data_IF_367853411018
#
_entry.id   IF_367853411018
#
_cell.length_a   1.000
_cell.length_b   1.000
_cell.length_c   1.000
_cell.angle_alpha   90.00
_cell.angle_beta   90.00
_cell.angle_gamma   90.00
#
_symmetry.space_group_name_H-M   'P 1'
#
loop_
_entity.id
_entity.type
_entity.pdbx_description
1 polymer ?
#
# COMPACT_ATOMS: atom_id res chain seq x y z
N UNK A 1 8.18 -2.57 -11.28
CA UNK A 1 7.59 -3.31 -12.60
C UNK A 1 7.59 -1.92 -13.56
N UNK A 2 8.34 -1.56 -14.70
CA UNK A 2 8.15 -0.34 -15.66
C UNK A 2 7.14 -0.89 -16.79
N UNK A 3 6.53 -0.38 -16.76
CA UNK A 3 4.89 -0.86 -17.91
C UNK A 3 5.09 0.01 -18.85
N UNK A 4 5.84 -0.33 -20.02
CA UNK A 4 6.23 0.76 -21.32
C UNK A 4 4.72 0.76 -21.71
N UNK A 5 4.10 2.23 -21.65
CA UNK A 5 2.90 2.43 -21.85
C UNK A 5 2.89 3.30 -23.85
N UNK A 6 1.88 2.04 -24.85
CA UNK A 6 1.78 2.78 -25.92
C UNK A 6 0.27 2.90 -25.20
N UNK A 7 -0.02 3.58 -26.38
CA UNK A 7 -1.45 4.96 -26.11
C UNK A 7 -2.48 4.37 -26.06
N UNK A 8 -2.80 3.50 -26.63
CA UNK A 8 -3.65 2.23 -26.62
C UNK A 8 -4.01 0.89 -26.13
N UNK A 9 -3.01 0.78 -24.96
CA UNK A 9 -3.20 -0.42 -24.72
C UNK A 9 -4.30 -0.50 -23.49
N UNK A 10 -5.15 -1.71 -23.26
CA UNK A 10 -5.80 -2.10 -22.08
C UNK A 10 -4.73 -2.72 -20.86
N UNK A 11 -4.96 -1.79 -19.93
CA UNK A 11 -4.09 -2.31 -19.01
C UNK A 11 -4.49 -3.43 -18.46
N UNK A 12 -3.88 -4.35 -17.98
CA UNK A 12 -4.50 -5.21 -17.10
C UNK A 12 -3.84 -5.16 -15.60
N UNK A 13 -4.56 -4.80 -14.73
CA UNK A 13 -3.74 -5.32 -13.48
C UNK A 13 -4.00 -6.31 -12.49
N UNK A 14 -3.46 -7.22 -12.20
CA UNK A 14 -3.58 -8.73 -11.62
C UNK A 14 -3.18 -8.76 -10.01
N UNK A 15 -4.12 -8.93 -8.71
CA UNK A 15 -3.39 -9.02 -7.97
C UNK A 15 -4.12 -10.14 -7.46
N UNK A 16 -2.83 -11.37 -6.59
CA UNK A 16 -3.56 -12.19 -6.13
C UNK A 16 -3.63 -12.13 -4.60
N UNK A 17 -4.90 -11.89 -4.06
CA UNK A 17 -4.95 -11.63 -2.30
C UNK A 17 -5.78 -12.79 -1.86
N UNK A 18 -5.79 -12.94 -0.24
CA UNK A 18 -6.48 -13.75 0.49
C UNK A 18 -7.96 -13.43 0.50
N UNK A 19 -8.66 -14.14 1.08
CA UNK A 19 -9.79 -14.01 1.49
C UNK A 19 -10.50 -13.08 2.41
N UNK A 20 -9.09 -13.13 3.34
CA UNK A 20 -9.59 -11.94 4.58
C UNK A 20 -9.19 -10.81 3.64
N UNK A 21 -8.05 -10.25 3.10
CA UNK A 21 -7.92 -8.57 2.34
C UNK A 21 -8.96 -8.31 1.37
N UNK A 22 -9.47 -9.13 0.74
CA UNK A 22 -10.76 -8.92 -0.45
C UNK A 22 -11.39 -8.47 0.67
N UNK A 23 -12.17 -8.85 1.75
CA UNK A 23 -12.90 -8.65 3.09
C UNK A 23 -12.82 -7.40 3.65
N UNK A 24 -11.85 -6.64 3.69
CA UNK A 24 -11.58 -5.46 4.35
C UNK A 24 -11.53 -4.48 2.85
N UNK A 25 -12.00 -4.97 1.63
CA UNK A 25 -12.09 -3.88 0.56
C UNK A 25 -14.00 -4.26 0.66
N UNK A 26 -14.54 -5.41 0.86
CA UNK A 26 -15.96 -5.66 0.74
C UNK A 26 -16.62 -4.50 2.35
N UNK A 27 -15.77 -3.66 3.14
CA UNK A 27 -16.87 -2.95 3.54
C UNK A 27 -16.99 -1.81 3.32
N UNK A 28 -16.32 -1.52 1.96
CA UNK A 28 -16.99 0.12 0.65
C UNK A 28 -17.67 -0.86 -0.52
N UNK A 29 -17.77 -2.34 -0.19
CA UNK A 29 -18.67 -3.19 -1.59
C UNK A 29 -19.45 -4.19 -0.83
N UNK A 30 -20.72 -3.84 0.00
CA UNK A 30 -21.28 -4.92 0.97
C UNK A 30 -21.85 -5.90 0.32
N UNK A 31 -21.35 -6.51 -0.46
CA UNK A 31 -22.39 -7.48 -0.88
C UNK A 31 -21.60 -8.71 -1.67
N UNK A 32 -20.54 -8.99 -1.36
CA UNK A 32 -19.72 -9.91 -2.54
C UNK A 32 -19.47 -11.12 -1.54
N UNK A 33 -20.38 -12.39 -1.12
CA UNK A 33 -19.77 -13.68 -0.82
C UNK A 33 -18.57 -14.09 -1.16
N UNK A 34 -17.34 -14.31 -0.52
CA UNK A 34 -16.88 -15.26 -1.52
C UNK A 34 -16.45 -16.74 -0.34
N UNK A 35 -15.74 -17.99 -1.79
CA UNK A 35 -16.12 -19.47 -1.64
C UNK A 35 -14.36 -19.37 -1.91
N UNK A 36 -13.70 -20.93 -2.12
CA UNK A 36 -12.36 -20.36 -2.73
C UNK A 36 -12.43 -20.71 -3.97
N UNK A 37 -11.54 -19.72 -4.63
CA UNK A 37 -11.05 -19.09 -6.06
C UNK A 37 -12.60 -18.13 -6.60
N UNK A 38 -12.52 -17.13 -5.81
CA UNK A 38 -13.19 -15.80 -6.62
C UNK A 38 -12.34 -14.89 -7.26
N UNK A 39 -13.14 -14.32 -8.17
CA UNK A 39 -12.26 -13.53 -8.68
C UNK A 39 -13.05 -12.20 -8.85
N UNK A 40 -12.64 -10.81 -9.17
CA UNK A 40 -13.09 -9.65 -8.82
C UNK A 40 -12.81 -9.08 -10.21
N UNK A 41 -12.88 -8.39 -10.73
CA UNK A 41 -12.60 -7.70 -11.83
C UNK A 41 -13.31 -6.67 -12.33
N UNK A 42 -12.66 -5.56 -12.13
CA UNK A 42 -12.29 -3.96 -12.00
C UNK A 42 -12.24 -3.20 -13.65
N UNK A 43 -13.48 -2.87 -14.13
CA UNK A 43 -13.38 -2.57 -15.49
C UNK A 43 -13.80 -1.17 -15.54
N UNK A 44 -12.35 -0.27 -16.63
CA UNK A 44 -12.59 1.26 -16.59
C UNK A 44 -12.38 1.15 -18.21
N UNK A 45 -14.50 1.72 -18.11
CA UNK A 45 -14.05 2.50 -19.69
C UNK A 45 -13.97 3.67 -20.26
N UNK A 46 -13.30 4.29 -20.84
CA UNK A 46 -13.76 5.71 -21.63
C UNK A 46 -14.63 6.04 -22.75
N UNK A 47 -15.25 6.66 -22.39
CA UNK A 47 -16.59 6.86 -23.31
C UNK A 47 -16.80 8.48 -23.05
N UNK A 48 -16.52 9.26 -24.41
CA UNK A 48 -16.87 10.72 -24.47
C UNK A 48 -16.64 11.28 -23.57
N UNK A 49 -14.71 11.68 -23.29
CA UNK A 49 -13.85 12.21 -22.42
C UNK A 49 -14.73 11.59 -20.90
N UNK A 50 -15.41 10.81 -20.41
CA UNK A 50 -15.82 10.51 -18.91
C UNK A 50 -15.75 8.86 -18.84
N UNK A 51 -15.16 8.62 -17.79
CA UNK A 51 -14.37 7.92 -16.99
C UNK A 51 -15.68 6.33 -16.78
N UNK A 52 -16.34 5.37 -17.06
CA UNK A 52 -17.19 4.73 -16.74
C UNK A 52 -16.80 3.28 -15.89
N UNK A 53 -16.77 3.16 -14.60
CA UNK A 53 -16.58 2.44 -14.27
C UNK A 53 -17.71 0.69 -14.02
N UNK A 54 -16.99 -0.43 -14.33
CA UNK A 54 -18.17 -1.76 -14.18
C UNK A 54 -16.88 -2.55 -13.33
N UNK A 55 -17.82 -3.59 -12.25
CA UNK A 55 -17.48 -4.33 -11.51
C UNK A 55 -18.14 -6.09 -11.73
N UNK A 56 -17.29 -6.73 -11.85
CA UNK A 56 -17.97 -7.73 -12.37
C UNK A 56 -16.84 -9.02 -11.19
N UNK A 57 -17.76 -9.85 -10.70
CA UNK A 57 -17.54 -11.49 -9.79
C UNK A 57 -18.11 -12.00 -10.28
N UNK A 58 -16.77 -12.82 -9.76
CA UNK A 58 -17.38 -14.65 -10.33
C UNK A 58 -17.10 -15.54 -9.20
N UNK A 59 -17.40 -15.88 -8.73
CA UNK A 59 -17.61 -16.93 -7.26
C UNK A 59 -18.36 -18.43 -7.06
N UNK A 60 -18.35 -18.72 -8.75
CA UNK A 60 -18.69 -20.04 -9.26
C UNK A 60 -17.80 -20.80 -10.39
N UNK A 61 -17.28 -21.50 -10.29
CA UNK A 61 -16.62 -21.82 -11.33
C UNK A 61 -16.82 -22.86 -12.93
N UNK A 62 -18.05 -22.99 -12.71
CA UNK A 62 -18.86 -24.12 -13.64
C UNK A 62 -19.99 -23.27 -14.45
N UNK A 63 -20.16 -21.76 -14.06
CA UNK A 63 -20.52 -20.75 -14.99
C UNK A 63 -19.87 -19.99 -15.60
N UNK A 64 -20.10 -19.95 -16.89
CA UNK A 64 -19.58 -19.27 -18.13
C UNK A 64 -19.56 -17.49 -17.62
N UNK A 65 -20.41 -17.20 -17.08
CA UNK A 65 -21.58 -15.51 -16.93
C UNK A 65 -20.65 -15.31 -15.81
N UNK A 66 -20.37 -14.26 -15.84
CA UNK A 66 -19.88 -12.87 -14.39
C UNK A 66 -20.40 -12.24 -13.99
N UNK A 67 -20.47 -12.23 -12.87
CA UNK A 67 -22.30 -11.39 -12.61
C UNK A 67 -21.32 -10.01 -11.96
N UNK A 68 -22.66 -9.09 -12.30
CA UNK A 68 -21.60 -7.34 -12.68
C UNK A 68 -22.97 -7.14 -10.98
N UNK A 69 -21.67 -6.51 -10.47
CA UNK A 69 -22.24 -5.53 -9.61
C UNK A 69 -21.82 -4.33 -9.27
N UNK A 70 -23.54 -3.95 -8.99
CA UNK A 70 -23.78 -2.22 -9.31
C UNK A 70 -23.16 -2.09 -8.00
N UNK A 71 -22.76 -0.80 -7.94
CA UNK A 71 -22.20 0.12 -6.73
C UNK A 71 -23.36 0.81 -5.82
N UNK A 72 -23.77 0.66 -4.49
CA UNK A 72 -24.54 1.27 -4.15
C UNK A 72 -24.70 2.76 -4.00
N UNK A 73 -25.56 3.60 -3.83
CA UNK A 73 -25.65 5.06 -4.49
C UNK A 73 -24.99 5.78 -5.54
N UNK A 74 -24.28 4.73 -6.37
CA UNK A 74 -23.68 5.17 -7.49
C UNK A 74 -24.36 5.32 -9.01
N UNK A 75 -24.95 6.49 -9.73
CA UNK A 75 -25.86 6.74 -10.73
C UNK A 75 -25.55 5.53 -12.12
N UNK A 76 -26.15 4.83 -12.25
CA UNK A 76 -26.14 3.93 -13.88
C UNK A 76 -26.20 4.50 -15.00
N UNK A 77 -24.86 4.90 -15.68
CA UNK A 77 -23.70 3.78 -15.56
C UNK A 77 -22.36 4.48 -14.61
N UNK A 78 -21.86 3.84 -13.51
CA UNK A 78 -21.53 4.68 -12.58
C UNK A 78 -20.19 5.50 -13.18
N UNK A 79 -20.38 6.78 -12.99
CA UNK A 79 -18.97 7.87 -12.93
C UNK A 79 -18.25 7.88 -12.12
N UNK A 80 -17.10 7.38 -12.86
CA UNK A 80 -15.59 7.17 -11.65
C UNK A 80 -15.42 8.66 -11.12
N UNK A 81 -15.95 9.67 -11.18
CA UNK A 81 -15.74 10.97 -10.85
C UNK A 81 -16.72 11.02 -9.69
N UNK A 82 -18.03 10.77 -10.26
CA UNK A 82 -19.42 10.46 -8.83
C UNK A 82 -18.73 9.70 -8.26
N UNK A 83 -17.95 8.21 -8.11
CA UNK A 83 -17.60 7.28 -7.04
C UNK A 83 -16.86 7.83 -6.39
N UNK A 84 -15.75 8.35 -7.35
CA UNK A 84 -14.38 9.37 -6.44
C UNK A 84 -14.90 10.58 -5.22
N UNK A 85 -16.26 10.80 -5.40
CA UNK A 85 -16.84 12.47 -4.92
C UNK A 85 -17.16 11.22 -3.21
N UNK A 86 -17.58 10.21 -3.56
CA UNK A 86 -18.50 9.38 -2.59
C UNK A 86 -17.69 9.23 -1.75
N UNK A 87 -16.73 8.25 -2.24
CA UNK A 87 -15.90 7.42 -1.43
C UNK A 87 -14.86 8.08 -0.83
N UNK A 88 -15.00 9.25 -1.39
CA UNK A 88 -13.85 10.02 -0.51
C UNK A 88 -14.16 10.49 1.01
N UNK A 89 -15.34 10.89 1.20
CA UNK A 89 -15.76 10.67 2.78
C UNK A 89 -15.28 9.45 3.31
N UNK A 90 -15.65 8.30 3.14
CA UNK A 90 -15.18 6.86 3.31
C UNK A 90 -13.68 6.33 3.47
N UNK A 91 -12.89 6.87 2.95
CA UNK A 91 -11.57 6.94 2.04
C UNK A 91 -10.59 7.85 3.53
N UNK A 92 -10.31 6.78 4.61
CA UNK A 92 -9.02 7.29 5.18
C UNK A 92 -8.46 8.04 4.63
N UNK A 93 -8.08 9.25 5.56
CA UNK A 93 -6.71 10.33 4.58
C UNK A 93 -5.41 10.11 5.36
N UNK A 94 -5.96 9.46 7.31
CA UNK A 94 -4.76 8.61 8.07
C UNK A 94 -4.54 7.83 8.42
N UNK A 95 -4.74 6.63 7.16
CA UNK A 95 -5.02 5.04 7.80
C UNK A 95 -3.86 4.77 8.60
N UNK A 96 -2.51 5.06 7.89
CA UNK A 96 -1.80 4.32 9.72
C UNK A 96 -1.90 4.97 10.68
N UNK A 97 -2.15 5.84 10.97
CA UNK A 97 -3.05 6.77 12.24
C UNK A 97 -4.36 6.32 12.84
N UNK A 98 -4.82 5.76 11.81
CA UNK A 98 -6.27 4.89 12.25
C UNK A 98 -5.66 3.55 12.62
N UNK A 99 -5.31 2.97 11.87
CA UNK A 99 -4.71 1.78 12.21
C UNK A 99 -3.87 1.31 13.71
N UNK A 100 -3.68 2.45 13.78
CA UNK A 100 -1.77 2.40 15.20
C UNK A 100 -0.90 1.91 14.58
N UNK A 101 -0.84 1.86 13.06
CA UNK A 101 0.76 1.24 12.57
C UNK A 101 1.91 2.51 12.55
N UNK A 102 1.07 3.74 12.43
CA UNK A 102 1.76 5.35 12.79
C UNK A 102 3.04 4.64 14.13
N UNK A 103 2.65 4.01 14.88
CA UNK A 103 3.29 4.49 16.54
C UNK A 103 4.66 3.30 15.86
N UNK A 104 4.19 2.37 15.30
CA UNK A 104 5.28 0.74 15.23
C UNK A 104 6.75 1.34 13.95
N UNK A 105 5.95 2.45 13.21
CA UNK A 105 7.17 3.02 12.54
C UNK A 105 7.80 3.78 13.48
N UNK A 106 7.43 4.89 14.08
CA UNK A 106 7.81 5.72 15.01
C UNK A 106 9.11 5.24 15.61
N UNK A 107 8.49 3.58 16.38
CA UNK A 107 9.69 2.91 17.14
C UNK A 107 10.76 2.51 16.46
N UNK A 108 10.83 2.16 15.23
CA UNK A 108 11.57 1.70 14.22
C UNK A 108 12.57 2.97 13.84
N UNK A 109 12.20 3.92 13.49
CA UNK A 109 12.74 5.18 13.46
C UNK A 109 13.59 5.87 14.78
N UNK A 110 12.89 6.27 15.68
CA UNK A 110 13.83 6.05 17.02
C UNK A 110 14.77 5.40 17.27
N UNK A 111 14.43 4.03 17.25
CA UNK A 111 15.69 3.07 17.44
C UNK A 111 16.91 3.08 15.99
N UNK A 112 16.16 3.10 15.31
CA UNK A 112 17.36 3.51 13.73
C UNK A 112 18.38 5.09 14.12
N UNK A 113 17.92 5.88 14.07
CA UNK A 113 18.30 7.01 15.25
C UNK A 113 18.92 6.94 16.55
N UNK A 114 18.87 6.03 17.22
CA UNK A 114 19.56 6.27 18.56
C UNK A 114 20.56 5.08 17.89
N UNK A 115 20.39 3.93 17.47
CA UNK A 115 21.72 3.08 16.66
C UNK A 115 22.86 3.57 16.05
N UNK A 116 22.27 4.40 15.43
CA UNK A 116 23.39 5.33 14.27
C UNK A 116 24.32 6.46 15.34
N UNK A 117 23.52 6.81 16.51
CA UNK A 117 24.46 7.71 17.53
C UNK A 117 25.39 6.55 18.72
N UNK A 118 24.95 5.63 18.58
CA UNK A 118 26.08 4.41 19.29
C UNK A 118 27.11 4.53 18.25
N UNK A 119 26.77 3.99 16.99
CA UNK A 119 28.01 3.85 16.41
C UNK A 119 29.08 5.13 16.22
N UNK A 120 28.44 6.31 16.40
CA UNK A 120 29.05 7.28 16.15
C UNK A 120 30.17 7.37 17.17
N UNK A 121 29.22 7.13 18.26
CA UNK A 121 30.39 7.35 19.81
C UNK A 121 31.11 6.51 19.25
N UNK A 122 31.06 5.33 19.50
CA UNK A 122 31.93 3.94 19.45
C UNK A 122 32.97 4.70 18.58
N UNK A 123 32.93 4.78 17.39
CA UNK A 123 33.99 5.22 16.26
C UNK A 123 34.84 6.48 16.97
N UNK A 124 34.21 7.40 17.32
CA UNK A 124 34.76 8.58 18.09
C UNK A 124 35.63 8.23 19.16
N UNK A 125 34.75 7.30 20.37
CA UNK A 125 35.66 6.87 21.10
C UNK A 125 37.19 5.98 21.32
N UNK A 126 36.98 4.48 20.12
CA UNK A 126 38.18 4.39 19.50
C UNK A 126 39.41 5.27 18.94
N UNK A 127 38.84 6.48 18.27
CA UNK A 127 39.91 7.37 17.24
C UNK A 127 40.59 7.97 19.23
N UNK A 128 39.55 8.45 20.14
CA UNK A 128 40.39 9.04 21.47
C UNK A 128 41.18 7.89 21.84
N UNK A 129 40.75 7.05 22.50
CA UNK A 129 41.69 6.06 22.53
C UNK A 129 43.21 5.71 21.77
N UNK A 130 43.07 5.56 20.79
CA UNK A 130 44.71 5.63 20.33
C UNK A 130 45.07 6.76 19.98
N UNK A 131 44.95 8.12 20.09
CA UNK A 131 45.66 9.10 20.26
C UNK A 131 46.06 9.12 21.88
N UNK A 132 45.18 8.61 22.37
CA UNK A 132 45.69 8.48 24.24
C UNK A 132 46.80 7.56 24.30
N UNK A 133 46.75 6.72 23.49
CA UNK A 133 48.03 5.28 23.55
C UNK A 133 49.50 6.32 22.90
N UNK A 134 49.05 6.59 21.59
CA UNK A 134 50.34 7.55 21.54
C UNK A 134 51.10 8.62 22.10
N UNK A 135 49.89 9.02 22.45
CA UNK A 135 50.19 10.89 23.93
C UNK A 135 51.31 9.91 24.88
N UNK A 136 50.58 8.54 25.54
CA UNK A 136 51.54 8.21 26.43
C UNK A 136 52.78 7.69 26.08
N UNK A 137 52.92 6.42 24.53
CA UNK A 137 54.45 6.17 23.83
C UNK A 137 55.35 7.55 23.80
N UNK A 138 54.50 8.41 23.72
CA UNK A 138 55.61 9.81 23.37
C UNK A 138 55.73 10.43 24.81
N UNK A 139 55.13 10.71 25.52
CA UNK A 139 55.83 10.77 27.47
C UNK A 139 56.74 9.85 27.95
N UNK A 140 56.85 8.32 27.32
CA UNK A 140 57.58 7.72 27.74
C UNK A 140 58.84 7.74 27.27
N UNK A 141 58.93 8.27 26.03
CA UNK A 141 60.26 8.13 25.18
C UNK A 141 61.15 9.70 25.86
N UNK A 142 60.10 10.56 26.48
CA UNK A 142 61.11 11.85 26.68
C UNK A 142 61.48 11.60 28.25
#
# INVERSE_FOLDING_TARGET
>A
MRVNKKKNETTIYVKSINTKTLMSGKVNMASLYLLSKNLVLIKIHKTNNKYILKIFYKNVTDFDDVYKYDIVECLLPCLYNHLLKTEKEYISKKWKQECGIAKCYQLDRVMYFTLKKIIILSVLFSVFSVNMEDLLKWLKKK
#
